data_IF_588004400631
#
_entry.id   IF_588004400631
#
_cell.length_a   1.000
_cell.length_b   1.000
_cell.length_c   1.000
_cell.angle_alpha   90.00
_cell.angle_beta   90.00
_cell.angle_gamma   90.00
#
_symmetry.space_group_name_H-M   'P 1'
#
loop_
_entity.id
_entity.type
_entity.pdbx_description
1 polymer ?
#
# COMPACT_ATOMS: atom_id res chain seq x y z
N UNK A 1 15.93 4.63 -2.29
CA UNK A 1 14.79 5.69 -1.31
C UNK A 1 13.31 5.83 -2.19
N UNK A 2 12.53 5.06 -0.60
CA UNK A 2 11.11 5.36 -0.64
C UNK A 2 10.63 6.84 -1.00
N UNK A 3 9.42 6.70 -1.47
CA UNK A 3 8.51 8.05 -1.28
C UNK A 3 7.98 8.14 -0.27
N UNK A 4 7.43 6.95 0.65
CA UNK A 4 6.72 7.05 1.62
C UNK A 4 7.33 7.31 2.98
N UNK A 5 6.84 8.10 3.65
CA UNK A 5 7.83 8.54 4.75
C UNK A 5 7.22 7.83 6.03
N UNK A 6 7.86 7.62 7.27
CA UNK A 6 7.69 6.83 8.38
C UNK A 6 6.52 7.19 9.13
N UNK A 7 5.46 8.13 8.84
CA UNK A 7 3.89 8.05 9.42
C UNK A 7 3.08 6.64 8.34
N UNK A 8 3.81 6.70 6.83
CA UNK A 8 3.54 5.63 6.18
C UNK A 8 2.42 6.59 5.12
N UNK A 9 2.64 7.67 4.91
CA UNK A 9 2.29 8.53 3.83
C UNK A 9 3.18 8.80 2.61
N UNK A 10 2.14 8.55 1.76
CA UNK A 10 3.31 8.79 0.25
C UNK A 10 3.32 10.27 0.30
N UNK A 11 4.32 10.78 -0.20
CA UNK A 11 4.89 12.21 -0.17
C UNK A 11 3.93 12.83 -2.02
N UNK A 12 3.88 14.24 -1.32
CA UNK A 12 2.63 14.95 -2.23
C UNK A 12 1.36 13.92 -2.55
N UNK A 13 1.03 13.04 -2.44
CA UNK A 13 -0.33 12.41 -2.31
C UNK A 13 -1.91 12.82 -1.70
N UNK A 14 -2.68 13.27 -3.07
CA UNK A 14 -4.00 13.63 -2.99
C UNK A 14 -5.14 12.94 -1.73
N UNK A 15 -4.52 11.44 -1.55
CA UNK A 15 -5.25 10.85 -0.93
C UNK A 15 -5.10 10.76 0.99
N UNK A 16 -5.69 10.86 1.28
CA UNK A 16 -6.06 11.50 2.85
C UNK A 16 -5.38 9.87 3.91
N UNK A 17 -5.67 9.15 3.42
CA UNK A 17 -4.95 8.09 4.29
C UNK A 17 -3.65 7.57 4.02
N UNK A 18 -3.10 7.08 5.17
CA UNK A 18 -1.81 6.29 4.49
C UNK A 18 -1.94 4.74 4.02
N UNK A 19 -0.68 4.17 3.73
CA UNK A 19 -0.59 3.26 3.47
C UNK A 19 -1.05 2.19 4.79
N UNK A 20 -2.28 1.18 4.10
CA UNK A 20 -2.21 0.18 5.66
C UNK A 20 -1.48 -0.38 6.31
N UNK A 21 -1.40 -0.42 7.70
CA UNK A 21 -0.49 -0.98 8.63
C UNK A 21 -0.32 -2.51 8.54
N UNK A 22 -1.51 -3.12 7.53
CA UNK A 22 -1.12 -4.56 7.22
C UNK A 22 -0.97 -4.69 6.17
N UNK A 23 0.00 -3.78 5.20
CA UNK A 23 0.99 -4.10 3.75
C UNK A 23 2.33 -3.81 4.23
N UNK A 24 2.87 -4.73 3.81
CA UNK A 24 4.70 -4.45 3.77
C UNK A 24 5.12 -4.42 2.68
N UNK A 25 6.54 -3.64 2.91
CA UNK A 25 7.33 -3.33 1.66
C UNK A 25 8.46 -3.25 2.13
N UNK A 26 9.06 -3.47 0.72
CA UNK A 26 10.63 -3.62 0.91
C UNK A 26 11.50 -2.23 0.49
N UNK A 27 12.72 -2.63 0.82
CA UNK A 27 13.48 -1.24 0.57
C UNK A 27 13.13 -1.01 -1.22
N UNK A 28 13.60 0.57 -1.15
CA UNK A 28 13.36 1.19 -2.62
C UNK A 28 11.69 1.23 -2.77
N UNK A 29 10.85 1.01 -2.31
CA UNK A 29 9.16 0.67 -2.55
C UNK A 29 8.72 2.14 -3.17
N UNK A 30 8.09 2.16 -3.97
CA UNK A 30 7.28 3.25 -4.29
C UNK A 30 6.16 3.26 -4.41
N UNK A 31 5.27 4.36 -4.06
CA UNK A 31 3.78 4.23 -4.48
C UNK A 31 3.30 5.43 -4.80
N UNK A 32 2.58 5.94 -6.01
CA UNK A 32 1.94 6.85 -6.45
C UNK A 32 1.26 7.79 -5.64
N UNK A 33 0.16 6.58 -4.63
CA UNK A 33 -0.78 7.16 -4.39
C UNK A 33 -1.60 6.02 -3.40
N UNK A 34 -1.65 5.88 -2.55
CA UNK A 34 -2.00 5.33 -1.01
C UNK A 34 -3.53 4.91 -1.38
N UNK A 35 -4.36 5.62 -2.13
CA UNK A 35 -5.64 5.38 -2.81
C UNK A 35 -5.75 3.75 -3.61
N UNK A 36 -4.68 3.19 -3.61
CA UNK A 36 -4.69 1.96 -4.28
C UNK A 36 -5.20 0.93 -3.67
N UNK A 37 -4.91 1.14 -2.34
CA UNK A 37 -5.44 0.07 -1.06
C UNK A 37 -6.87 0.34 -0.22
N UNK A 38 -7.47 1.61 -1.19
CA UNK A 38 -9.12 1.67 -0.58
C UNK A 38 -10.01 0.40 -0.44
N UNK A 39 -9.61 -0.78 -1.48
CA UNK A 39 -10.29 -1.66 -1.66
C UNK A 39 -10.00 -2.85 -0.68
N UNK A 40 -9.10 -2.31 -0.05
CA UNK A 40 -8.57 -3.73 1.10
C UNK A 40 -9.37 -3.85 2.17
N UNK A 41 -10.74 -4.95 1.87
CA UNK A 41 -11.12 -5.49 3.32
C UNK A 41 -10.65 -6.39 4.47
N UNK A 42 -9.63 -7.14 4.22
CA UNK A 42 -8.70 -7.47 5.47
C UNK A 42 -8.21 -6.61 6.28
N UNK A 43 -8.03 -7.59 7.95
CA UNK A 43 -7.56 -6.46 8.71
C UNK A 43 -6.48 -7.59 9.01
N UNK A 44 -6.12 -8.58 8.66
CA UNK A 44 -4.97 -9.36 9.03
C UNK A 44 -3.60 -8.98 8.79
N UNK A 45 -2.65 -8.93 9.45
CA UNK A 45 -1.51 -8.35 9.18
C UNK A 45 -0.89 -9.01 8.21
N UNK A 46 0.22 -8.62 7.43
CA UNK A 46 1.11 -9.26 6.29
C UNK A 46 0.04 -9.22 4.83
N UNK A 47 -1.38 -8.80 5.20
CA UNK A 47 -2.36 -9.15 4.16
C UNK A 47 -1.45 -9.05 2.41
N UNK A 48 -0.51 -7.72 2.21
CA UNK A 48 -0.18 -7.70 1.52
C UNK A 48 1.39 -7.38 1.39
N UNK A 49 2.66 -8.36 0.89
CA UNK A 49 3.41 -7.77 0.74
C UNK A 49 4.11 -7.68 -0.58
N UNK A 50 4.69 -6.63 -0.76
CA UNK A 50 5.88 -6.17 -1.93
C UNK A 50 7.32 -6.26 -1.24
N UNK A 51 7.92 -7.02 -2.73
CA UNK A 51 9.38 -7.09 -2.27
C UNK A 51 10.39 -5.44 -2.25
N UNK A 52 11.25 -5.78 -2.69
CA UNK A 52 12.66 -4.65 -2.76
C UNK A 52 12.08 -4.07 -4.28
N UNK A 53 12.14 -2.84 -4.17
CA UNK A 53 12.50 -1.94 -5.77
C UNK A 53 11.22 -2.14 -6.59
N UNK A 54 9.90 -2.51 -6.06
CA UNK A 54 8.84 -2.46 -6.26
C UNK A 54 7.88 -1.18 -6.08
N UNK A 55 7.42 -0.90 -7.49
CA UNK A 55 6.65 0.56 -7.93
C UNK A 55 5.07 0.31 -8.34
N UNK A 56 4.50 0.79 -7.44
CA UNK A 56 2.88 0.83 -7.95
C UNK A 56 2.25 2.45 -8.12
N UNK A 57 1.83 2.35 -9.62
CA UNK A 57 1.01 3.26 -9.81
C UNK A 57 -0.53 3.70 -9.77
N UNK A 58 -1.36 4.83 -9.85
CA UNK A 58 -1.59 5.20 -9.78
C UNK A 58 -2.47 4.20 -10.78
N UNK A 59 -4.04 3.93 -9.91
CA UNK A 59 -5.02 3.29 -11.13
C UNK A 59 -4.88 1.13 -10.97
N UNK A 60 -3.51 1.07 -9.97
CA UNK A 60 -3.67 -0.21 -9.30
C UNK A 60 -4.76 -0.41 -8.39
N UNK A 61 -5.69 -1.53 -8.20
CA UNK A 61 -6.47 -1.97 -7.09
C UNK A 61 -5.80 -3.32 -6.27
N UNK A 62 -5.91 -3.67 -4.92
CA UNK A 62 -5.50 -4.93 -4.43
C UNK A 62 -7.00 -4.87 -4.02
N UNK A 63 -7.70 -6.23 -4.66
CA UNK A 63 -9.32 -6.37 -4.12
C UNK A 63 -8.81 -7.69 -3.26
N UNK A 64 -8.53 -7.14 -1.63
CA UNK A 64 -8.11 -8.44 -0.88
C UNK A 64 -9.19 -8.38 0.65
N UNK A 65 -10.44 -9.24 0.38
CA UNK A 65 -11.60 -9.39 1.10
C UNK A 65 -11.05 -10.39 2.56
N UNK A 66 -11.78 -10.50 3.33
CA UNK A 66 -11.56 -10.41 5.12
C UNK A 66 -10.89 -11.19 5.04
N UNK A 67 -10.65 -12.58 4.61
CA UNK A 67 -9.29 -13.85 4.40
C UNK A 67 -8.91 -13.74 3.61
N UNK A 68 -8.32 -13.08 2.84
CA UNK A 68 -7.68 -13.47 1.46
C UNK A 68 -8.43 -13.48 0.72
N UNK A 69 -9.63 -13.97 0.46
CA UNK A 69 -10.63 -14.08 -0.65
C UNK A 69 -11.39 -12.60 -0.95
N UNK A 70 -11.24 -13.11 -2.51
CA UNK A 70 -11.90 -11.87 -3.39
C UNK A 70 -13.21 -11.71 -3.31
#
# INVERSE_FOLDING_TARGET
MSNVGADRRVESDWWAHPIPPNVDFGEGFYCETAQVFRFMKTKAAHALCFGNHVSVYAGCSFALGVNGSA
#
